data_IF_267568081564
#
_entry.id   IF_267568081564
#
_cell.length_a   1.000
_cell.length_b   1.000
_cell.length_c   1.000
_cell.angle_alpha   90.00
_cell.angle_beta   90.00
_cell.angle_gamma   90.00
#
_symmetry.space_group_name_H-M   'P 1'
#
loop_
_entity.id
_entity.type
_entity.pdbx_description
1 polymer ?
#
# COMPACT_ATOMS: atom_id res chain seq x y z
N UNK A 1 6.49 -14.94 23.66
CA UNK A 1 6.25 -13.53 23.31
C UNK A 1 7.16 -14.10 21.89
N UNK A 2 6.56 -13.44 20.71
CA UNK A 2 7.03 -13.96 19.20
C UNK A 2 7.29 -12.29 19.06
N UNK A 3 8.59 -12.47 18.19
CA UNK A 3 9.74 -11.52 18.35
C UNK A 3 8.72 -10.73 16.44
N UNK A 4 8.62 -9.53 16.17
CA UNK A 4 8.30 -8.82 14.70
C UNK A 4 9.11 -8.54 13.99
N UNK A 5 9.57 -8.95 13.35
CA UNK A 5 10.46 -8.62 12.26
C UNK A 5 10.18 -8.28 10.92
N UNK A 6 9.99 -7.10 10.75
CA UNK A 6 9.43 -6.43 9.20
C UNK A 6 11.15 -5.96 8.73
N UNK A 7 11.10 -6.69 7.14
CA UNK A 7 12.46 -6.24 6.65
C UNK A 7 12.21 -5.48 5.56
N UNK A 8 12.36 -4.20 5.63
CA UNK A 8 12.33 -3.33 4.31
C UNK A 8 13.04 -2.90 3.20
N UNK A 9 12.53 -2.94 2.20
CA UNK A 9 12.93 -2.99 0.91
C UNK A 9 12.43 -2.49 -0.38
N UNK A 10 13.06 -2.55 -1.38
CA UNK A 10 12.97 -1.89 -3.11
C UNK A 10 13.39 -0.84 -3.47
N UNK A 11 12.69 -0.15 -4.03
CA UNK A 11 13.53 0.79 -5.39
C UNK A 11 13.93 1.80 -4.60
N UNK A 12 15.36 2.58 -5.18
CA UNK A 12 15.66 3.38 -4.49
C UNK A 12 14.98 5.34 -4.80
N UNK A 13 14.68 5.88 -4.00
CA UNK A 13 13.83 6.99 -3.97
C UNK A 13 12.59 6.64 -4.10
N UNK A 14 12.13 5.67 -3.63
CA UNK A 14 10.28 4.81 -2.92
C UNK A 14 10.00 5.04 -1.97
N UNK A 15 11.17 5.78 -0.75
CA UNK A 15 10.16 6.43 0.46
C UNK A 15 10.50 5.75 1.76
N UNK A 16 12.08 4.59 1.09
CA UNK A 16 12.57 3.77 2.53
C UNK A 16 12.90 4.37 3.52
N UNK A 17 13.30 5.16 3.73
CA UNK A 17 13.92 6.39 4.49
C UNK A 17 12.63 6.67 5.80
N UNK A 18 11.50 6.74 5.02
CA UNK A 18 10.07 7.56 5.12
C UNK A 18 9.55 6.26 6.46
N UNK A 19 9.48 5.24 5.71
CA UNK A 19 9.08 3.90 6.36
C UNK A 19 9.58 3.93 7.51
N UNK A 20 11.24 3.50 7.73
CA UNK A 20 12.27 3.16 8.74
C UNK A 20 11.85 3.97 9.90
N UNK A 21 11.94 5.62 9.38
CA UNK A 21 11.53 7.01 10.51
C UNK A 21 9.75 6.55 11.25
N UNK A 22 9.09 6.32 10.22
CA UNK A 22 8.02 5.81 10.89
C UNK A 22 8.04 4.31 11.98
N UNK A 23 8.74 3.27 11.31
CA UNK A 23 8.92 2.27 12.03
C UNK A 23 9.67 2.72 13.35
N UNK A 24 10.98 3.03 13.17
CA UNK A 24 11.24 3.62 14.53
C UNK A 24 9.97 4.70 15.56
N UNK A 25 9.07 5.49 15.46
CA UNK A 25 8.43 6.00 15.77
C UNK A 25 7.37 5.55 16.62
N UNK A 26 6.99 4.17 15.82
CA UNK A 26 5.94 3.10 16.46
C UNK A 26 6.80 2.29 17.18
N UNK A 27 8.01 2.37 17.63
CA UNK A 27 8.89 1.52 18.76
C UNK A 27 9.27 0.05 18.04
N UNK A 28 9.35 0.15 16.69
CA UNK A 28 10.30 -0.90 16.26
C UNK A 28 12.06 -0.28 16.41
N UNK A 29 13.25 -1.19 16.10
CA UNK A 29 14.38 -1.31 16.78
C UNK A 29 14.60 -1.04 15.04
N UNK A 30 14.93 0.08 14.65
CA UNK A 30 15.29 -0.08 13.21
C UNK A 30 16.94 -0.10 13.04
N UNK A 31 17.40 -0.55 11.91
CA UNK A 31 18.75 -0.91 11.37
C UNK A 31 18.52 -0.46 9.79
N UNK A 32 19.59 0.32 9.33
CA UNK A 32 19.82 0.89 7.81
C UNK A 32 20.64 0.00 7.52
N UNK A 33 20.94 -0.28 6.28
CA UNK A 33 21.72 -1.01 5.14
C UNK A 33 22.77 -1.98 5.68
N UNK A 34 21.31 -3.10 6.58
CA UNK A 34 22.36 -3.76 6.77
C UNK A 34 22.19 -4.99 5.34
N UNK A 35 23.47 -5.71 5.77
CA UNK A 35 23.82 -6.88 4.48
C UNK A 35 23.17 -7.28 4.41
N UNK A 36 21.91 -8.19 3.36
CA UNK A 36 21.17 -9.15 4.01
C UNK A 36 21.96 -10.45 4.24
N UNK A 37 23.10 -10.53 4.22
CA UNK A 37 23.89 -12.45 4.53
C UNK A 37 23.83 -11.69 6.47
N UNK A 38 23.57 -10.91 7.00
CA UNK A 38 23.84 -10.59 8.25
C UNK A 38 22.26 -10.35 9.48
N UNK A 39 20.88 -10.44 8.30
CA UNK A 39 20.04 -10.42 8.92
C UNK A 39 20.10 -11.71 9.90
N UNK A 40 19.83 -12.74 9.26
CA UNK A 40 19.56 -14.07 10.78
C UNK A 40 20.80 -13.45 11.98
N UNK A 41 21.90 -13.46 11.66
CA UNK A 41 22.90 -13.62 12.67
C UNK A 41 22.35 -12.05 13.89
N UNK A 42 21.93 -10.95 13.03
CA UNK A 42 21.63 -9.87 13.93
C UNK A 42 20.19 -10.31 14.49
N UNK A 43 19.28 -10.77 14.08
CA UNK A 43 18.21 -11.05 14.82
C UNK A 43 18.31 -12.23 15.71
N UNK A 44 19.00 -13.28 15.75
CA UNK A 44 19.76 -14.03 16.79
C UNK A 44 20.04 -12.85 18.13
N UNK A 45 20.90 -12.54 17.59
CA UNK A 45 21.75 -11.40 18.51
C UNK A 45 20.87 -10.93 19.10
N UNK A 46 19.67 -10.49 18.44
CA UNK A 46 18.14 -9.27 19.29
C UNK A 46 17.81 -10.29 20.42
N UNK A 47 17.64 -11.52 19.73
CA UNK A 47 16.76 -12.85 20.35
C UNK A 47 17.52 -12.84 21.60
N UNK A 48 18.36 -13.02 21.78
CA UNK A 48 19.70 -13.16 23.27
C UNK A 48 19.96 -12.12 24.00
N UNK A 49 19.31 -10.97 23.48
CA UNK A 49 19.89 -9.83 24.20
C UNK A 49 18.65 -9.29 25.53
N UNK A 50 19.28 -9.53 26.71
CA UNK A 50 18.26 -9.19 27.59
C UNK A 50 17.40 -8.17 27.86
N UNK A 51 17.59 -7.35 27.09
CA UNK A 51 16.26 -6.70 26.46
C UNK A 51 14.78 -6.46 26.30
N UNK A 52 15.21 -8.41 25.24
CA UNK A 52 14.06 -8.81 24.72
C UNK A 52 13.57 -7.67 23.82
N UNK A 53 13.97 -7.19 22.82
CA UNK A 53 13.65 -6.59 21.60
C UNK A 53 12.44 -7.58 20.84
N UNK A 54 11.15 -6.96 21.17
CA UNK A 54 9.80 -7.49 20.59
C UNK A 54 9.95 -6.98 19.16
N UNK A 55 9.90 -6.01 18.62
CA UNK A 55 9.84 -5.24 17.16
C UNK A 55 11.53 -4.99 16.95
N UNK A 56 11.59 -5.35 15.41
CA UNK A 56 12.75 -5.13 14.41
C UNK A 56 12.45 -4.62 13.28
N UNK A 57 13.14 -3.65 12.89
CA UNK A 57 12.87 -3.40 11.18
C UNK A 57 14.15 -3.21 10.86
N UNK A 58 14.70 -3.98 9.50
CA UNK A 58 15.77 -3.93 9.05
C UNK A 58 15.53 -3.47 7.81
N UNK A 59 16.10 -2.34 6.91
CA UNK A 59 16.12 -2.01 5.56
C UNK A 59 17.22 -2.57 5.03
N UNK A 60 16.78 -3.56 3.79
CA UNK A 60 17.88 -4.41 3.26
C UNK A 60 17.87 -4.06 2.09
N UNK A 61 19.19 -4.12 1.40
CA UNK A 61 19.33 -4.03 -0.05
C UNK A 61 19.80 -4.91 -0.72
N UNK A 62 18.03 -5.90 -1.31
CA UNK A 62 18.10 -6.94 -1.50
C UNK A 62 18.41 -7.10 -3.61
N UNK A 63 19.35 -6.33 -3.85
CA UNK A 63 19.64 -5.83 -5.03
C UNK A 63 20.35 -6.49 -5.95
N UNK A 64 21.56 -7.80 -4.97
CA UNK A 64 22.35 -8.42 -5.85
C UNK A 64 22.15 -9.84 -5.85
N UNK A 65 22.02 -10.16 -7.09
CA UNK A 65 21.78 -11.79 -7.77
C UNK A 65 22.03 -12.11 -6.03
N UNK A 66 23.56 -13.06 -6.40
CA UNK A 66 23.69 -13.41 -5.18
C UNK A 66 23.74 -13.85 -3.80
N UNK A 67 23.84 -12.63 -3.09
CA UNK A 67 23.69 -12.53 -1.94
C UNK A 67 21.70 -12.08 -1.36
N UNK A 68 21.05 -11.98 -2.89
CA UNK A 68 19.41 -12.18 -2.76
C UNK A 68 19.12 -13.88 -2.53
N UNK A 69 19.82 -14.81 -3.20
CA UNK A 69 19.43 -16.13 -3.23
C UNK A 69 19.96 -16.66 -1.63
N UNK A 70 20.62 -15.74 -0.72
CA UNK A 70 21.37 -16.29 0.63
C UNK A 70 20.22 -15.54 1.79
N UNK A 71 20.51 -14.18 1.30
CA UNK A 71 18.96 -13.23 1.83
C UNK A 71 17.49 -14.17 2.31
N UNK A 72 17.27 -14.77 0.74
CA UNK A 72 16.07 -15.38 1.12
C UNK A 72 15.68 -16.35 1.08
N UNK A 73 16.68 -17.59 1.46
CA UNK A 73 16.84 -18.75 2.23
C UNK A 73 16.52 -18.59 3.83
N UNK A 74 17.66 -17.67 3.94
CA UNK A 74 17.55 -16.88 5.83
C UNK A 74 16.07 -16.53 5.92
N UNK A 75 16.09 -15.58 5.18
CA UNK A 75 13.92 -14.97 5.29
C UNK A 75 13.26 -16.26 5.76
N UNK A 76 13.21 -17.21 4.42
CA UNK A 76 12.15 -18.36 4.71
C UNK A 76 12.56 -19.40 5.95
N UNK A 77 14.01 -19.10 6.25
CA UNK A 77 14.46 -20.11 7.43
C UNK A 77 13.58 -19.29 8.99
N UNK A 78 13.79 -18.01 8.59
CA UNK A 78 13.23 -17.13 9.90
C UNK A 78 11.83 -17.40 10.17
N UNK A 79 11.19 -17.35 8.37
CA UNK A 79 9.44 -17.28 8.94
C UNK A 79 9.19 -18.67 9.28
N UNK A 80 9.93 -19.89 9.19
CA UNK A 80 9.50 -21.05 9.84
C UNK A 80 9.83 -21.13 11.39
N UNK A 81 10.69 -20.32 12.19
CA UNK A 81 10.08 -19.79 13.48
C UNK A 81 9.70 -19.57 13.99
N UNK A 82 8.65 -20.54 15.10
CA UNK A 82 7.64 -20.28 15.83
C UNK A 82 7.66 -19.41 16.64
N UNK A 83 8.58 -18.57 16.80
CA UNK A 83 9.16 -17.67 17.75
C UNK A 83 9.28 -16.29 17.05
N UNK A 84 9.40 -16.05 15.64
CA UNK A 84 9.06 -15.28 15.30
C UNK A 84 8.29 -14.95 14.29
N UNK A 85 7.53 -13.57 14.14
CA UNK A 85 6.78 -13.23 12.95
C UNK A 85 7.76 -12.22 11.92
N UNK A 86 8.04 -12.93 10.85
CA UNK A 86 9.16 -12.17 9.59
C UNK A 86 8.33 -11.93 9.07
N UNK A 87 7.87 -10.52 8.56
CA UNK A 87 7.40 -9.73 7.34
C UNK A 87 8.08 -8.87 6.25
N UNK A 88 7.90 -9.11 4.91
CA UNK A 88 8.86 -8.17 4.09
C UNK A 88 7.61 -7.04 3.68
N UNK A 89 8.17 -6.21 3.29
CA UNK A 89 7.59 -4.80 3.13
C UNK A 89 8.08 -3.71 1.81
N UNK A 90 8.10 -4.11 0.40
CA UNK A 90 8.44 -4.23 -0.89
C UNK A 90 7.94 -2.73 -0.89
N UNK A 91 8.54 -1.52 -1.13
CA UNK A 91 8.32 0.05 -1.47
C UNK A 91 8.49 0.33 -3.12
N UNK A 92 7.82 0.57 -3.70
CA UNK A 92 8.26 1.25 -4.87
C UNK A 92 7.18 2.30 -5.42
N UNK A 93 8.12 2.98 -6.52
CA UNK A 93 7.35 4.26 -7.39
C UNK A 93 7.81 4.11 -8.44
N UNK A 94 6.64 4.90 -9.73
CA UNK A 94 6.82 4.97 -11.14
C UNK A 94 8.02 5.09 -10.90
N UNK A 95 8.94 4.70 -12.68
CA UNK A 95 10.35 5.43 -12.67
C UNK A 95 10.62 7.21 -12.87
N UNK A 96 9.39 7.36 -13.60
CA UNK A 96 8.99 9.33 -14.07
C UNK A 96 8.91 9.53 -12.51
N UNK A 97 8.15 9.29 -11.43
CA UNK A 97 8.32 9.62 -10.23
C UNK A 97 9.52 9.76 -9.16
N UNK A 98 10.39 8.26 -9.43
CA UNK A 98 11.31 8.45 -9.02
C UNK A 98 12.30 9.50 -9.45
N UNK A 99 12.73 9.51 -10.68
CA UNK A 99 13.72 10.51 -11.24
C UNK A 99 13.01 11.81 -10.97
N UNK A 100 11.86 12.66 -10.64
CA UNK A 100 11.43 13.68 -10.18
C UNK A 100 11.54 13.92 -8.53
N UNK A 101 11.89 13.01 -7.57
CA UNK A 101 12.17 13.01 -6.02
C UNK A 101 14.03 12.69 -6.42
N UNK A 102 14.76 12.25 -7.54
CA UNK A 102 16.11 13.14 -7.28
C UNK A 102 16.14 13.68 -7.55
N UNK A 103 15.79 14.40 -8.59
CA UNK A 103 15.85 16.01 -9.05
C UNK A 103 15.69 16.94 -7.69
N UNK A 104 14.79 16.81 -7.17
CA UNK A 104 14.34 17.83 -5.99
C UNK A 104 14.83 17.30 -4.86
N UNK A 105 15.45 16.19 -4.22
CA UNK A 105 16.45 16.43 -3.20
C UNK A 105 17.61 16.36 -3.66
N UNK A 106 18.31 15.98 -4.65
CA UNK A 106 19.34 16.45 -5.11
C UNK A 106 20.17 15.30 -4.49
N UNK A 107 20.05 14.28 -4.47
CA UNK A 107 20.67 13.29 -4.10
C UNK A 107 21.17 12.44 -5.09
N UNK A 108 22.10 11.70 -5.32
CA UNK A 108 22.63 10.65 -6.10
C UNK A 108 22.07 9.58 -6.39
N UNK A 109 21.89 8.46 -7.06
CA UNK A 109 21.61 7.03 -7.29
C UNK A 109 22.52 6.24 -7.22
N UNK A 110 21.97 5.22 -5.68
CA UNK A 110 23.48 3.89 -5.68
C UNK A 110 24.32 3.52 -6.93
N UNK A 111 23.73 3.29 -7.62
CA UNK A 111 23.74 2.92 -9.15
C UNK A 111 24.30 4.19 -10.29
N UNK A 112 24.30 5.08 -9.92
CA UNK A 112 24.69 6.13 -11.02
C UNK A 112 26.05 6.20 -11.37
N UNK A 113 26.63 6.06 -10.56
CA UNK A 113 28.43 5.99 -11.13
C UNK A 113 28.46 4.39 -12.03
N UNK A 114 28.04 3.90 -12.26
CA UNK A 114 27.69 2.68 -12.29
C UNK A 114 26.77 2.54 -14.55
N UNK A 115 26.20 3.36 -14.59
CA UNK A 115 25.45 3.63 -15.44
C UNK A 115 25.81 5.43 -16.22
N UNK A 116 27.17 6.04 -15.87
CA UNK A 116 27.19 7.30 -16.28
C UNK A 116 26.46 7.89 -16.21
N UNK A 117 26.12 8.12 -14.86
CA UNK A 117 24.78 9.78 -14.79
C UNK A 117 23.38 9.55 -15.64
N UNK A 118 23.22 7.53 -16.01
CA UNK A 118 21.89 7.99 -17.08
C UNK A 118 21.19 7.04 -15.92
N UNK A 119 20.40 7.96 -15.01
CA UNK A 119 19.56 8.05 -14.00
C UNK A 119 18.35 6.94 -14.32
N UNK A 120 17.79 6.83 -15.37
CA UNK A 120 16.87 5.78 -16.33
C UNK A 120 17.37 4.18 -16.40
N UNK A 121 18.46 4.45 -17.02
CA UNK A 121 19.14 3.15 -17.40
C UNK A 121 18.87 2.42 -15.82
N UNK A 122 19.49 3.33 -14.31
CA UNK A 122 19.87 2.84 -13.07
C UNK A 122 18.76 2.33 -12.37
N UNK A 123 17.48 2.99 -12.74
CA UNK A 123 16.33 3.07 -12.32
C UNK A 123 16.10 1.64 -13.03
N UNK A 124 15.78 1.43 -14.05
CA UNK A 124 15.25 0.35 -14.79
C UNK A 124 16.12 -0.85 -14.61
N UNK A 125 17.59 -0.99 -14.46
CA UNK A 125 18.40 -1.97 -13.90
C UNK A 125 17.74 -2.57 -12.46
N UNK A 126 17.23 -1.46 -11.89
CA UNK A 126 17.00 -1.99 -9.55
C UNK A 126 16.02 -2.58 -10.17
N UNK A 127 15.11 -1.80 -10.91
CA UNK A 127 13.79 -2.61 -11.27
C UNK A 127 13.73 -3.91 -11.19
N UNK A 128 14.48 -4.34 -12.32
CA UNK A 128 14.76 -5.47 -12.67
C UNK A 128 15.12 -6.60 -11.75
N UNK A 129 16.52 -6.55 -11.27
CA UNK A 129 17.00 -6.86 -10.22
C UNK A 129 15.52 -7.15 -9.01
N UNK A 130 14.85 -6.66 -8.14
CA UNK A 130 13.98 -6.54 -7.64
C UNK A 130 12.75 -7.35 -7.88
N UNK A 131 12.35 -7.20 -8.65
CA UNK A 131 11.37 -8.34 -9.19
C UNK A 131 11.12 -9.51 -8.79
N UNK A 132 12.52 -10.42 -8.38
CA UNK A 132 12.18 -11.27 -6.74
C UNK A 132 11.72 -11.02 -5.69
N UNK A 133 12.13 -10.19 -5.37
CA UNK A 133 12.29 -9.22 -4.50
C UNK A 133 10.40 -9.40 -3.80
N UNK A 134 10.07 -8.45 -4.97
CA UNK A 134 8.22 -8.10 -5.14
C UNK A 134 7.80 -9.30 -5.42
N UNK A 135 7.81 -10.36 -5.85
CA UNK A 135 7.28 -11.84 -5.62
C UNK A 135 6.95 -12.83 -4.16
N UNK A 136 7.94 -12.09 -3.69
CA UNK A 136 7.86 -12.66 -1.90
C UNK A 136 7.54 -11.93 -1.07
N UNK A 137 7.35 -10.56 -1.32
CA UNK A 137 6.78 -9.29 -0.27
C UNK A 137 5.54 -9.94 0.41
N UNK A 138 5.24 -9.81 1.34
CA UNK A 138 3.95 -9.81 2.39
C UNK A 138 2.96 -8.62 2.62
N UNK A 139 4.17 -7.67 2.04
CA UNK A 139 3.46 -5.93 1.81
C UNK A 139 4.00 -5.76 0.93
N UNK A 140 3.16 -4.72 -0.27
CA UNK A 140 3.35 -3.86 -1.35
C UNK A 140 3.13 -2.63 -1.16
N UNK A 141 3.38 -1.94 -1.06
CA UNK A 141 3.57 -0.62 -1.26
C UNK A 141 4.04 0.39 -2.32
N UNK A 142 2.75 1.21 -3.43
CA UNK A 142 3.01 1.84 -4.42
C UNK A 142 2.89 3.41 -3.99
N UNK A 143 4.50 3.80 -4.24
CA UNK A 143 4.31 5.17 -3.92
C UNK A 143 3.93 6.27 -4.61
N UNK A 144 4.08 6.46 -5.96
CA UNK A 144 3.89 7.69 -7.19
C UNK A 144 3.12 8.26 -6.75
N UNK A 145 1.84 8.49 -5.77
CA UNK A 145 0.77 8.79 -5.56
C UNK A 145 0.94 9.27 -3.86
N UNK A 146 1.36 8.82 -3.86
CA UNK A 146 1.95 9.09 -1.91
C UNK A 146 2.14 10.71 -1.71
N UNK A 147 1.88 11.42 -0.77
CA UNK A 147 2.54 12.53 0.10
C UNK A 147 3.38 11.95 0.76
N UNK A 148 4.64 12.45 1.45
CA UNK A 148 4.99 12.09 2.48
C UNK A 148 4.30 11.44 3.55
N UNK A 149 3.40 12.47 4.01
CA UNK A 149 2.65 12.09 5.02
C UNK A 149 1.79 10.93 4.86
N UNK A 150 0.84 10.50 3.41
CA UNK A 150 0.29 10.06 3.18
C UNK A 150 1.00 8.07 3.49
N UNK A 151 2.29 8.52 3.17
CA UNK A 151 2.73 6.95 3.42
C UNK A 151 3.22 6.82 4.68
N UNK A 152 3.36 8.26 5.93
CA UNK A 152 3.35 7.99 7.17
C UNK A 152 1.84 6.42 7.87
N UNK A 153 1.08 7.59 7.39
CA UNK A 153 -0.16 6.98 7.43
C UNK A 153 -0.46 5.49 7.61
N UNK A 154 -0.55 5.27 5.93
CA UNK A 154 -0.13 4.29 5.54
C UNK A 154 0.49 2.94 6.08
N UNK A 155 2.23 3.44 6.84
CA UNK A 155 2.93 2.66 7.48
C UNK A 155 2.35 2.15 8.89
N UNK A 156 1.46 3.21 9.36
CA UNK A 156 1.34 2.98 10.84
C UNK A 156 -0.03 2.43 10.96
N UNK A 157 -0.63 2.16 9.53
CA UNK A 157 -1.90 1.64 9.46
C UNK A 157 -1.57 -0.08 9.50
N UNK A 158 -0.35 -0.34 8.97
CA UNK A 158 0.05 -1.60 8.88
C UNK A 158 0.76 -2.21 9.77
N UNK A 159 1.52 -1.01 11.15
CA UNK A 159 2.30 -1.78 11.63
C UNK A 159 2.00 -1.65 13.39
N UNK A 160 1.00 -0.25 13.02
CA UNK A 160 0.76 0.07 14.84
C UNK A 160 -0.51 -0.27 14.99
N UNK A 161 -1.26 -0.91 14.40
CA UNK A 161 -2.71 -1.73 15.15
C UNK A 161 -2.31 -3.03 15.53
N UNK A 162 -1.77 -3.18 16.67
CA UNK A 162 -1.62 -4.36 17.35
C UNK A 162 -3.17 -4.67 17.76
N UNK A 163 -3.80 -6.16 16.28
CA UNK A 163 -4.48 -7.19 16.45
C UNK A 163 -3.70 -8.19 15.45
N UNK A 164 -3.13 -8.59 16.11
CA UNK A 164 -2.69 -10.80 15.35
C UNK A 164 -3.78 -10.61 14.17
N UNK A 165 -4.11 -10.88 13.11
CA UNK A 165 -4.66 -11.47 11.89
C UNK A 165 -5.69 -11.30 11.37
N UNK A 166 -5.64 -9.12 11.79
CA UNK A 166 -6.67 -8.43 11.13
C UNK A 166 -6.39 -7.96 9.77
N UNK A 167 -7.21 -8.32 8.51
CA UNK A 167 -6.67 -7.76 7.34
C UNK A 167 -7.24 -6.56 7.34
N UNK A 168 -6.30 -5.74 6.67
CA UNK A 168 -6.50 -4.14 6.41
C UNK A 168 -7.38 -4.19 4.96
N UNK A 169 -8.53 -3.29 4.58
CA UNK A 169 -9.11 -2.86 3.53
C UNK A 169 -8.73 -1.73 3.14
N UNK A 170 -8.50 -1.40 1.79
CA UNK A 170 -8.23 -0.38 1.19
C UNK A 170 -9.71 -0.37 0.36
N UNK A 171 -10.78 1.00 0.30
CA UNK A 171 -11.95 1.11 -0.53
C UNK A 171 -11.49 2.68 -1.43
N UNK A 172 -10.98 2.53 -2.07
CA UNK A 172 -10.69 3.68 -3.06
C UNK A 172 -11.65 4.12 -4.55
N UNK A 173 -11.87 5.29 -4.94
CA UNK A 173 -12.36 5.66 -5.95
C UNK A 173 -11.57 5.69 -7.05
N UNK A 174 -12.12 5.59 -8.43
CA UNK A 174 -11.23 5.88 -9.60
C UNK A 174 -11.98 6.26 -10.84
N UNK A 175 -11.51 7.00 -12.26
CA UNK A 175 -12.27 7.58 -13.47
C UNK A 175 -11.34 6.63 -14.07
N UNK A 176 -12.07 5.68 -14.74
CA UNK A 176 -11.79 4.73 -16.02
C UNK A 176 -11.34 5.47 -17.44
N UNK A 177 -11.31 6.55 -17.32
CA UNK A 177 -10.49 7.54 -18.06
C UNK A 177 -8.68 7.93 -17.86
N UNK A 178 -8.69 7.18 -16.84
CA UNK A 178 -7.30 7.38 -16.02
C UNK A 178 -6.91 6.23 -15.58
N UNK A 179 -7.71 4.76 -15.88
CA UNK A 179 -7.18 3.18 -16.14
C UNK A 179 -7.80 2.58 -14.98
N UNK A 180 -7.71 1.12 -14.71
CA UNK A 180 -7.87 0.67 -13.42
C UNK A 180 -6.18 0.92 -12.49
N UNK A 181 -6.57 0.75 -11.41
CA UNK A 181 -5.06 0.05 -10.81
C UNK A 181 -5.03 -0.88 -10.95
N UNK A 182 -3.80 -1.41 -10.36
CA UNK A 182 -3.18 -2.58 -10.67
C UNK A 182 -3.02 -3.28 -9.19
N UNK A 183 -3.28 -2.27 -8.50
CA UNK A 183 -3.62 -3.01 -6.84
C UNK A 183 -4.58 -3.44 -6.72
N UNK A 184 -5.84 -3.09 -7.59
CA UNK A 184 -7.05 -3.58 -7.06
C UNK A 184 -7.93 -5.27 -7.31
N UNK A 185 -8.12 -5.74 -6.09
CA UNK A 185 -8.77 -6.95 -6.30
C UNK A 185 -9.97 -6.72 -6.36
N UNK A 186 -10.52 -6.26 -6.24
CA UNK A 186 -12.31 -5.93 -6.55
C UNK A 186 -12.39 -4.71 -6.61
N UNK A 187 -12.75 -4.71 -8.22
CA UNK A 187 -13.63 -3.43 -8.89
C UNK A 187 -14.88 -3.65 -9.48
N UNK A 188 -15.55 -2.61 -9.31
CA UNK A 188 -17.08 -2.23 -9.56
C UNK A 188 -17.13 -1.03 -10.01
N UNK A 189 -17.59 -1.14 -11.23
CA UNK A 189 -18.21 -0.60 -11.81
C UNK A 189 -19.67 0.20 -11.95
N UNK A 190 -19.63 1.50 -12.11
CA UNK A 190 -21.26 2.56 -11.09
C UNK A 190 -20.91 3.28 -12.33
N UNK A 191 -20.62 3.12 -13.43
CA UNK A 191 -21.32 4.18 -15.02
C UNK A 191 -22.33 3.62 -15.28
N UNK A 192 -23.10 2.76 -15.14
CA UNK A 192 -24.66 2.63 -15.31
C UNK A 192 -25.33 3.50 -14.42
N UNK A 193 -25.10 3.91 -13.31
CA UNK A 193 -26.42 4.54 -12.38
C UNK A 193 -25.91 6.27 -13.24
N UNK A 194 -27.36 7.01 -12.56
CA UNK A 194 -27.67 8.37 -13.32
C UNK A 194 -26.32 9.57 -12.74
N UNK A 195 -26.03 10.11 -13.91
CA UNK A 195 -25.16 10.59 -13.88
C UNK A 195 -25.03 12.29 -13.29
N UNK A 196 -24.59 12.81 -12.17
CA UNK A 196 -25.18 14.04 -11.41
C UNK A 196 -23.99 15.04 -12.48
N UNK A 197 -23.11 14.72 -13.51
CA UNK A 197 -22.47 15.70 -13.96
C UNK A 197 -23.38 16.60 -14.70
N UNK A 198 -24.47 16.05 -15.15
CA UNK A 198 -25.22 16.45 -16.03
C UNK A 198 -26.35 18.09 -15.61
N UNK A 199 -26.10 17.98 -13.74
CA UNK A 199 -26.56 18.90 -13.04
C UNK A 199 -25.43 20.15 -12.67
N UNK A 200 -25.60 21.17 -13.58
CA UNK A 200 -25.15 22.53 -13.42
C UNK A 200 -24.70 22.43 -11.47
N UNK A 201 -25.54 22.35 -11.06
CA UNK A 201 -25.61 22.66 -9.36
C UNK A 201 -24.57 21.51 -8.48
N UNK A 202 -24.13 20.22 -9.31
CA UNK A 202 -23.74 19.50 -8.67
C UNK A 202 -22.61 18.92 -9.52
N UNK A 203 -22.13 19.33 -10.70
CA UNK A 203 -21.20 19.16 -11.42
C UNK A 203 -19.78 19.78 -11.28
N UNK A 204 -19.50 20.62 -10.08
CA UNK A 204 -18.47 20.81 -9.56
C UNK A 204 -18.21 20.51 -7.94
N UNK A 205 -19.25 19.95 -7.52
CA UNK A 205 -19.12 19.17 -5.97
C UNK A 205 -18.76 17.97 -6.20
N UNK A 206 -17.91 17.08 -5.03
CA UNK A 206 -17.66 15.48 -5.47
C UNK A 206 -18.44 14.94 -4.50
N UNK A 207 -18.81 13.46 -4.74
CA UNK A 207 -19.21 12.49 -3.85
C UNK A 207 -18.93 12.41 -2.58
N UNK A 208 -17.84 13.19 -1.97
CA UNK A 208 -17.25 13.69 -0.88
C UNK A 208 -18.72 14.05 0.03
N UNK A 209 -19.06 15.33 -0.75
CA UNK A 209 -20.37 16.29 -0.36
C UNK A 209 -21.79 15.53 -0.36
N UNK A 210 -22.27 15.94 0.93
CA UNK A 210 -24.29 14.99 0.87
C UNK A 210 -24.46 15.55 -0.08
N UNK A 211 -24.67 16.90 -0.70
CA UNK A 211 -25.04 17.01 -2.13
C UNK A 211 -25.35 16.03 -3.58
N UNK A 212 -23.89 15.72 -3.69
CA UNK A 212 -23.85 14.74 -4.78
C UNK A 212 -24.11 13.03 -3.73
N UNK A 213 -23.83 12.66 -2.61
CA UNK A 213 -24.27 11.47 -2.16
C UNK A 213 -25.85 11.55 -2.18
N UNK A 214 -26.19 12.68 -1.90
CA UNK A 214 -28.12 12.41 -1.80
C UNK A 214 -28.70 12.29 -3.05
N UNK A 215 -28.06 12.95 -4.05
CA UNK A 215 -28.25 12.85 -5.64
C UNK A 215 -28.19 11.70 -5.96
N UNK A 216 -26.88 11.02 -5.91
CA UNK A 216 -26.64 9.37 -6.18
C UNK A 216 -27.52 8.48 -5.93
N UNK A 217 -27.91 9.02 -4.30
CA UNK A 217 -28.95 7.75 -3.61
C UNK A 217 -30.17 8.21 -3.58
N UNK A 218 -30.73 9.06 -4.14
CA UNK A 218 -32.14 9.35 -4.68
C UNK A 218 -33.03 8.31 -5.45
N UNK A 219 -32.27 7.59 -6.63
CA UNK A 219 -32.38 6.54 -7.42
C UNK A 219 -32.36 5.10 -6.73
N UNK A 220 -33.44 4.36 -7.03
CA UNK A 220 -33.49 3.31 -6.49
C UNK A 220 -32.21 2.05 -7.15
N UNK A 221 -32.29 2.18 -8.15
CA UNK A 221 -30.71 1.74 -8.36
C UNK A 221 -29.53 1.50 -8.01
N UNK A 222 -29.30 2.77 -7.51
CA UNK A 222 -28.28 3.35 -6.75
C UNK A 222 -28.71 2.56 -5.24
N UNK A 223 -29.92 2.86 -4.65
CA UNK A 223 -29.57 2.35 -3.31
C UNK A 223 -30.03 0.51 -2.94
N UNK A 224 -30.37 -0.01 -4.35
CA UNK A 224 -30.59 -1.79 -4.43
C UNK A 224 -28.70 -2.03 -4.66
N UNK A 225 -27.79 -1.24 -5.27
CA UNK A 225 -26.72 -1.77 -5.64
C UNK A 225 -25.57 -1.34 -4.52
N UNK A 226 -26.21 -0.51 -4.03
CA UNK A 226 -25.11 -0.32 -2.69
C UNK A 226 -25.69 -1.47 -1.41
N UNK A 227 -26.82 -1.97 -1.26
CA UNK A 227 -27.36 -3.07 -0.65
C UNK A 227 -26.91 -3.93 -1.28
N UNK A 228 -26.85 -4.43 -2.62
CA UNK A 228 -25.88 -5.89 -3.00
C UNK A 228 -24.38 -5.86 -2.83
N UNK A 229 -23.78 -5.04 -2.90
CA UNK A 229 -22.40 -4.88 -3.08
C UNK A 229 -22.09 -4.80 -0.91
N UNK A 230 -22.81 -4.51 -0.41
CA UNK A 230 -22.46 -4.44 1.01
C UNK A 230 -22.88 -6.18 1.19
N UNK A 231 -23.95 -6.75 0.80
CA UNK A 231 -24.32 -8.27 0.98
C UNK A 231 -23.07 -9.20 0.57
N UNK A 232 -22.40 -8.96 -0.54
CA UNK A 232 -21.18 -9.54 -1.49
C UNK A 232 -19.96 -9.45 -0.63
N UNK A 233 -19.71 -8.11 -0.06
CA UNK A 233 -18.43 -7.84 1.06
C UNK A 233 -18.85 -8.40 2.04
N UNK A 234 -19.88 -8.64 2.91
CA UNK A 234 -20.09 -9.14 3.87
C UNK A 234 -20.02 -10.65 3.72
N UNK A 235 -20.34 -11.16 2.58
CA UNK A 235 -19.81 -12.52 2.44
C UNK A 235 -18.24 -13.20 1.74
N UNK A 236 -17.72 -12.04 1.25
CA UNK A 236 -15.96 -12.53 0.44
C UNK A 236 -15.45 -12.25 1.18
N UNK A 237 -15.54 -10.68 2.68
CA UNK A 237 -14.28 -10.45 2.91
C UNK A 237 -14.11 -11.77 4.42
N UNK A 238 -14.81 -12.59 4.88
CA UNK A 238 -14.49 -13.32 5.53
C UNK A 238 -13.89 -14.61 4.78
N UNK A 239 -14.16 -15.13 3.74
CA UNK A 239 -13.03 -15.73 2.92
C UNK A 239 -11.89 -15.59 2.69
N UNK A 240 -11.37 -13.91 2.19
CA UNK A 240 -10.22 -13.61 2.06
C UNK A 240 -9.28 -13.62 3.32
N UNK A 241 -9.56 -13.41 4.38
CA UNK A 241 -9.53 -13.32 5.79
C UNK A 241 -8.69 -15.14 5.75
N UNK A 242 -9.56 -15.85 5.84
CA UNK A 242 -9.43 -17.64 5.96
C UNK A 242 -8.34 -17.95 4.88
N UNK A 243 -8.68 -17.45 3.69
CA UNK A 243 -7.31 -17.28 2.95
C UNK A 243 -5.97 -16.96 3.41
N UNK A 244 -6.16 -15.89 3.98
CA UNK A 244 -4.73 -15.47 5.29
C UNK A 244 -4.55 -14.45 4.64
N UNK A 245 -5.34 -13.44 3.84
CA UNK A 245 -4.68 -11.98 2.86
C UNK A 245 -5.15 -11.02 3.62
N UNK A 246 -3.95 -10.23 3.69
CA UNK A 246 -3.24 -9.26 4.85
C UNK A 246 -3.82 -7.79 4.27
N UNK A 247 -4.44 -8.00 2.76
CA UNK A 247 -4.95 -6.74 2.61
C UNK A 247 -5.64 -6.89 1.31
N UNK A 248 -6.93 -6.24 1.22
CA UNK A 248 -8.12 -5.92 0.48
C UNK A 248 -8.29 -4.76 -0.07
N UNK A 249 -8.02 -4.48 -1.61
CA UNK A 249 -8.18 -3.20 -2.16
C UNK A 249 -9.44 -3.35 -2.84
N UNK A 250 -10.67 -2.69 -2.58
CA UNK A 250 -12.50 -2.59 -3.59
C UNK A 250 -12.27 -1.35 -3.95
N UNK A 251 -12.15 -0.97 -5.31
CA UNK A 251 -12.29 -0.13 -6.53
C UNK A 251 -13.54 0.34 -6.81
N UNK A 252 -14.11 1.12 -6.35
CA UNK A 252 -15.20 1.64 -7.86
C UNK A 252 -14.41 2.59 -8.51
N UNK A 253 -15.10 2.30 -9.96
CA UNK A 253 -14.99 3.01 -11.39
C UNK A 253 -16.19 3.62 -11.84
N UNK A 254 -15.97 5.51 -11.76
CA UNK A 254 -16.94 6.02 -12.83
C UNK A 254 -15.71 6.73 -14.06
N UNK A 255 -16.71 7.36 -14.59
CA UNK A 255 -16.62 7.77 -15.86
C UNK A 255 -15.11 8.72 -15.34
N UNK A 256 -15.33 9.63 -14.59
CA UNK A 256 -14.10 10.92 -14.22
C UNK A 256 -13.73 10.65 -12.75
N UNK A 257 -14.18 9.66 -12.14
CA UNK A 257 -13.61 9.39 -10.85
C UNK A 257 -13.94 10.51 -9.73
N UNK A 258 -15.23 11.21 -9.54
CA UNK A 258 -15.44 12.47 -8.72
C UNK A 258 -17.09 11.98 -8.54
N UNK A 259 -17.88 11.72 -8.88
CA UNK A 259 -19.19 11.81 -8.06
C UNK A 259 -19.60 10.64 -7.78
N UNK A 260 -19.79 9.08 -8.72
CA UNK A 260 -20.50 8.20 -8.55
C UNK A 260 -20.12 7.30 -7.64
N UNK A 261 -18.50 7.62 -7.98
CA UNK A 261 -17.72 6.34 -7.88
C UNK A 261 -16.88 6.82 -5.90
N UNK A 262 -16.27 8.06 -5.85
CA UNK A 262 -16.41 8.69 -4.73
C UNK A 262 -17.55 8.24 -3.58
N UNK A 263 -18.84 8.53 -4.12
CA UNK A 263 -20.39 8.02 -3.19
C UNK A 263 -20.16 7.14 -2.82
N UNK A 264 -20.15 5.85 -3.80
CA UNK A 264 -19.96 4.22 -3.45
C UNK A 264 -18.78 4.06 -2.64
N UNK A 265 -17.05 4.65 -2.64
CA UNK A 265 -16.40 5.02 -1.88
C UNK A 265 -16.62 5.07 -0.48
N UNK A 266 -17.44 6.20 0.11
CA UNK A 266 -17.68 6.64 1.45
C UNK A 266 -18.60 5.64 1.83
N UNK A 267 -19.20 5.74 1.26
CA UNK A 267 -20.80 4.75 2.20
C UNK A 267 -20.24 3.44 2.32
N UNK A 268 -19.40 2.57 1.05
CA UNK A 268 -19.26 1.38 1.91
C UNK A 268 -17.96 1.50 2.33
N UNK A 269 -16.93 2.08 2.24
CA UNK A 269 -15.76 2.30 3.66
C UNK A 269 -16.72 2.60 5.05
N UNK A 270 -17.71 3.54 5.12
CA UNK A 270 -18.58 3.57 6.38
C UNK A 270 -19.07 2.34 6.89
N UNK A 271 -19.50 1.84 6.09
CA UNK A 271 -20.18 0.51 6.57
C UNK A 271 -19.13 -0.24 6.94
N UNK A 272 -17.76 -0.39 6.41
CA UNK A 272 -17.36 -1.58 6.76
C UNK A 272 -16.62 -1.25 7.62
N UNK A 273 -16.25 0.42 8.39
CA UNK A 273 -15.87 0.51 9.47
C UNK A 273 -17.01 0.50 10.91
N UNK A 274 -18.23 0.72 10.10
CA UNK A 274 -18.75 0.21 11.02
C UNK A 274 -19.01 -1.15 11.68
N UNK A 275 -18.28 -1.88 10.82
CA UNK A 275 -18.76 -3.27 11.35
C UNK A 275 -16.99 -3.78 12.29
N UNK A 276 -16.33 -2.72 12.22
CA UNK A 276 -15.03 -2.82 13.12
C UNK A 276 -14.19 -3.47 12.58
N UNK A 277 -14.39 -3.47 10.82
CA UNK A 277 -12.95 -3.60 10.12
C UNK A 277 -12.12 -2.53 9.82
N UNK A 278 -10.67 -2.62 10.31
CA UNK A 278 -9.57 -1.82 9.83
C UNK A 278 -9.76 -1.08 8.16
N UNK A 279 -10.51 -0.14 7.92
CA UNK A 279 -10.69 0.27 6.51
C UNK A 279 -9.78 1.97 6.23
N UNK A 280 -9.54 1.72 5.00
CA UNK A 280 -8.69 3.08 4.71
C UNK A 280 -9.58 3.79 3.31
N UNK A 281 -9.94 4.69 3.50
CA UNK A 281 -10.92 5.32 2.13
C UNK A 281 -9.62 6.30 1.14
N UNK A 282 -9.82 6.01 0.12
CA UNK A 282 -8.80 6.68 -0.75
C UNK A 282 -10.01 7.29 -2.01
N UNK A 283 -9.47 8.41 -2.44
CA UNK A 283 -10.20 9.05 -3.64
C UNK A 283 -8.88 9.37 -4.76
N UNK A 284 -8.61 8.20 -5.42
CA UNK A 284 -6.87 8.42 -6.32
C UNK A 284 -6.88 9.74 -7.95
N UNK A 285 -8.38 10.06 -8.26
CA UNK A 285 -9.05 10.52 -9.67
C UNK A 285 -9.28 12.22 -8.62
N UNK A 286 -9.84 12.23 -7.45
CA UNK A 286 -9.81 13.63 -6.72
C UNK A 286 -9.47 14.70 -7.35
N UNK A 287 -10.19 15.90 -7.94
CA UNK A 287 -9.40 17.04 -8.44
C UNK A 287 -8.76 17.07 -9.38
N UNK A 288 -8.01 15.99 -10.39
CA UNK A 288 -7.48 15.99 -11.66
C UNK A 288 -8.88 16.49 -13.03
N UNK A 289 -10.09 16.54 -12.75
CA UNK A 289 -10.86 17.47 -13.43
C UNK A 289 -11.46 18.89 -13.02
N UNK A 290 -9.96 19.75 -12.17
CA UNK A 290 -9.94 20.87 -12.25
C UNK A 290 -9.17 21.83 -13.15
N UNK A 291 -10.01 22.71 -13.73
CA UNK A 291 -9.40 23.45 -15.26
C UNK A 291 -8.00 24.92 -14.43
#
# INVERSE_FOLDING_TARGET
MRMHVVVVTGMSGSGKSVVMDVLEDIGYYCIDNLPPQLIGKFVEICRESENHLQKLAIAADLRSGDMFTDAYRTLLEMKQQADLDVKILYIEAEDEVIIKRYKETRRKHPLDERFGGCLHNAIAYEREQLLRVKGIADYYIETSYFSASQLKEQIREIFLDNSSDSMSIKVTSFGFKYGVSTESDLVFDVRCLPNPYYIPELRHHTGCEKCVQEYVMSFEQSRTLLEKLKDLLDFLIPLYIQEGKSRLVIAFGCTGGKHRSITFTELIGDYLISKGMHVVKQHRDIGKDRP
#
